data_IF_549658083815
#
_entry.id   IF_549658083815
#
_cell.length_a   1.000
_cell.length_b   1.000
_cell.length_c   1.000
_cell.angle_alpha   90.00
_cell.angle_beta   90.00
_cell.angle_gamma   90.00
#
_symmetry.space_group_name_H-M   'P 1'
#
loop_
_entity.id
_entity.type
_entity.pdbx_description
1 polymer ?
#
# COMPACT_ATOMS: atom_id res chain seq x y z
N UNK A 1 5.95 6.28 1.78
CA UNK A 1 4.39 6.54 2.05
C UNK A 1 3.70 7.38 1.25
N UNK A 2 3.83 7.12 0.06
CA UNK A 2 3.81 7.65 -1.28
C UNK A 2 2.43 7.02 -1.73
N UNK A 3 1.70 6.09 -1.81
CA UNK A 3 1.21 5.13 -2.20
C UNK A 3 -0.34 5.95 -1.97
N UNK A 4 -0.36 5.42 -0.06
CA UNK A 4 -1.32 6.34 0.36
C UNK A 4 -1.89 7.41 0.29
N UNK A 5 -0.66 8.55 -0.01
CA UNK A 5 -1.21 9.65 -0.07
C UNK A 5 -1.81 9.86 -1.54
N UNK A 6 -1.29 9.50 -2.36
CA UNK A 6 -1.97 9.49 -3.66
C UNK A 6 -3.05 9.02 -3.89
N UNK A 7 -3.85 7.74 -3.10
CA UNK A 7 -5.13 7.39 -2.92
C UNK A 7 -5.73 8.35 -2.12
N UNK A 8 -5.32 9.29 -1.61
CA UNK A 8 -6.33 10.34 -0.55
C UNK A 8 -6.26 11.48 -1.59
N UNK A 9 -5.40 11.97 -2.25
CA UNK A 9 -5.30 12.85 -3.04
C UNK A 9 -6.88 12.44 -4.13
N UNK A 10 -6.81 11.31 -4.62
CA UNK A 10 -7.57 10.59 -5.93
C UNK A 10 -9.13 11.05 -4.97
N UNK A 11 -8.85 9.99 -3.52
CA UNK A 11 -10.32 10.64 -3.11
C UNK A 11 -10.87 11.44 -2.53
N UNK A 12 -10.23 12.53 -2.50
CA UNK A 12 -10.34 13.79 -2.22
C UNK A 12 -10.91 14.82 -3.44
N UNK A 13 -10.37 14.74 -4.43
CA UNK A 13 -10.90 15.35 -5.97
C UNK A 13 -12.57 14.55 -5.99
N UNK A 14 -12.50 13.08 -5.74
CA UNK A 14 -13.97 12.71 -6.02
C UNK A 14 -15.12 13.42 -5.00
N UNK A 15 -14.54 12.84 -3.52
CA UNK A 15 -15.21 13.47 -2.92
C UNK A 15 -14.78 14.08 -1.36
N UNK A 16 -14.58 15.11 -1.19
CA UNK A 16 -13.84 16.28 -0.38
C UNK A 16 -14.12 15.45 0.92
N UNK A 17 -15.11 14.90 1.46
CA UNK A 17 -15.50 14.74 2.98
C UNK A 17 -14.87 12.96 3.21
N UNK A 18 -13.63 12.52 1.83
CA UNK A 18 -12.89 11.15 1.99
C UNK A 18 -12.03 11.04 2.53
N UNK A 19 -11.73 11.17 3.67
CA UNK A 19 -10.40 10.97 4.11
C UNK A 19 -9.41 9.55 4.43
N UNK A 20 -8.80 9.15 3.34
CA UNK A 20 -8.40 7.82 2.92
C UNK A 20 -6.86 7.43 3.59
N UNK A 21 -6.12 8.68 3.87
CA UNK A 21 -4.98 8.02 4.23
C UNK A 21 -4.68 7.48 5.39
N UNK A 22 -5.27 7.93 6.14
CA UNK A 22 -5.05 7.08 7.77
C UNK A 22 -5.56 5.36 7.43
N UNK A 23 -6.91 4.98 6.59
CA UNK A 23 -6.86 3.83 5.64
C UNK A 23 -6.26 2.99 5.36
N UNK A 24 -5.58 3.78 3.77
CA UNK A 24 -4.88 3.43 3.24
C UNK A 24 -3.52 3.26 3.45
N UNK A 25 -3.02 4.02 4.53
CA UNK A 25 -1.66 3.62 5.49
C UNK A 25 -1.48 2.00 5.82
N UNK A 26 -2.63 0.98 6.13
CA UNK A 26 -2.51 -0.23 6.54
C UNK A 26 -2.30 -1.44 4.96
N UNK A 27 -2.68 -1.38 3.67
CA UNK A 27 -2.49 -1.53 2.57
C UNK A 27 -1.18 -1.01 2.15
N UNK A 28 -0.46 -0.19 2.60
CA UNK A 28 0.71 0.45 2.20
C UNK A 28 1.99 -0.25 2.98
N UNK A 29 1.89 -0.06 4.12
CA UNK A 29 2.78 -1.40 5.39
C UNK A 29 2.55 -2.72 4.47
N UNK A 30 1.56 -3.15 4.74
CA UNK A 30 1.13 -4.64 4.62
C UNK A 30 1.89 -5.29 3.00
N UNK A 31 1.85 -4.26 2.07
CA UNK A 31 2.26 -4.06 0.31
C UNK A 31 3.81 -4.38 0.68
N UNK A 32 4.96 -3.45 1.44
CA UNK A 32 6.31 -3.94 1.96
C UNK A 32 6.40 -5.16 2.55
N UNK A 33 5.67 -5.64 3.62
CA UNK A 33 6.23 -6.85 4.22
C UNK A 33 5.54 -8.04 3.26
N UNK A 34 4.73 -7.97 2.29
CA UNK A 34 4.02 -8.94 1.31
C UNK A 34 5.17 -9.10 0.02
N UNK A 35 5.69 -8.02 0.10
CA UNK A 35 7.26 -8.03 -1.22
C UNK A 35 8.08 -8.75 -0.59
N UNK A 36 8.11 -8.75 0.83
CA UNK A 36 9.47 -9.70 1.08
C UNK A 36 8.95 -10.77 1.35
N UNK A 37 8.06 -10.61 1.66
CA UNK A 37 7.57 -12.71 1.91
C UNK A 37 7.82 -13.24 0.81
N UNK A 38 7.01 -12.55 -0.87
CA UNK A 38 7.35 -13.06 -1.45
C UNK A 38 8.60 -13.01 -2.58
N UNK A 39 9.70 -12.31 -2.38
CA UNK A 39 11.03 -12.28 -2.39
C UNK A 39 11.88 -13.72 -1.78
N UNK A 40 11.15 -13.77 -0.14
CA UNK A 40 11.93 -14.92 0.55
C UNK A 40 11.25 -16.50 -0.19
N UNK A 41 10.07 -16.60 -0.49
CA UNK A 41 9.51 -17.59 -1.04
C UNK A 41 10.13 -17.99 -2.30
N UNK A 42 10.33 -16.82 -3.37
CA UNK A 42 11.14 -16.86 -4.80
C UNK A 42 12.73 -17.57 -4.25
N UNK A 43 13.34 -16.78 -3.06
CA UNK A 43 14.78 -17.28 -3.39
C UNK A 43 14.83 -18.92 -2.17
N UNK A 44 13.55 -19.41 -1.55
CA UNK A 44 13.91 -20.43 -1.39
C UNK A 44 13.17 -21.22 -2.35
N UNK A 45 12.38 -21.33 -3.47
CA UNK A 45 12.14 -21.89 -4.16
C UNK A 45 12.89 -22.08 -5.47
N UNK A 46 13.93 -21.18 -5.70
CA UNK A 46 14.87 -21.37 -7.07
C UNK A 46 15.90 -20.89 -6.95
N UNK A 47 16.46 -20.77 -5.57
CA UNK A 47 17.90 -20.55 -5.09
C UNK A 47 18.30 -21.79 -4.28
#
# INVERSE_FOLDING_TARGET
PMAARVSNKVGLDEDPHNFLLMHAMGPNVAGVIGSAVAAGILLAVFM
#
